data_IF_015802276627
#
_entry.id   IF_015802276627
#
_cell.length_a   1.000
_cell.length_b   1.000
_cell.length_c   1.000
_cell.angle_alpha   90.00
_cell.angle_beta   90.00
_cell.angle_gamma   90.00
#
_symmetry.space_group_name_H-M   'P 1'
#
loop_
_entity.id
_entity.type
_entity.pdbx_description
1 polymer ?
#
# COMPACT_ATOMS: atom_id res chain seq x y z
N UNK A 1 -55.17 -31.94 29.36
CA UNK A 1 -53.64 -32.40 28.55
C UNK A 1 -53.19 -31.25 27.63
N UNK A 2 -52.93 -29.61 27.98
CA UNK A 2 -52.64 -28.80 27.42
C UNK A 2 -50.99 -28.42 27.31
N UNK A 3 -50.77 -28.40 26.42
CA UNK A 3 -49.20 -27.86 25.85
C UNK A 3 -49.06 -26.28 26.32
N UNK A 4 -48.33 -26.76 27.51
CA UNK A 4 -47.31 -25.54 27.43
C UNK A 4 -46.06 -25.25 26.87
N UNK A 5 -46.01 -24.78 25.46
CA UNK A 5 -44.57 -24.38 24.54
C UNK A 5 -43.70 -23.06 25.08
N UNK A 6 -43.62 -23.11 26.03
CA UNK A 6 -42.37 -21.58 26.56
C UNK A 6 -41.71 -21.27 25.30
N UNK A 7 -41.68 -20.17 24.54
CA UNK A 7 -40.43 -19.65 23.70
C UNK A 7 -39.45 -19.22 24.83
N UNK A 8 -38.18 -19.54 24.53
CA UNK A 8 -37.29 -19.18 25.31
C UNK A 8 -36.77 -17.95 24.42
N UNK A 9 -37.21 -16.69 24.70
CA UNK A 9 -36.75 -15.64 24.58
C UNK A 9 -35.42 -15.47 24.10
N UNK A 10 -34.96 -15.76 23.35
CA UNK A 10 -33.35 -15.65 22.72
C UNK A 10 -32.74 -14.05 23.18
N UNK A 11 -31.82 -14.54 24.27
CA UNK A 11 -31.02 -13.07 24.49
C UNK A 11 -30.11 -12.76 23.14
N UNK A 12 -30.73 -11.69 22.45
CA UNK A 12 -30.05 -11.22 21.52
C UNK A 12 -28.98 -9.81 22.33
N UNK A 13 -27.80 -11.00 22.80
CA UNK A 13 -26.35 -10.14 23.03
C UNK A 13 -26.18 -8.94 22.37
N UNK A 14 -26.72 -8.06 23.01
CA UNK A 14 -26.36 -6.44 22.26
C UNK A 14 -24.84 -6.52 21.84
N UNK A 15 -24.55 -5.79 20.57
CA UNK A 15 -23.49 -6.05 19.82
C UNK A 15 -22.43 -5.47 20.48
N UNK A 16 -21.15 -6.14 19.78
CA UNK A 16 -19.79 -5.53 21.01
C UNK A 16 -19.21 -4.29 20.65
N UNK A 17 -19.58 -3.39 21.38
CA UNK A 17 -19.07 -2.11 21.32
C UNK A 17 -17.78 -2.03 20.80
N UNK A 18 -17.19 -1.41 19.42
CA UNK A 18 -16.14 -1.09 18.69
C UNK A 18 -15.76 -0.21 19.71
N UNK A 19 -13.98 -0.16 19.70
CA UNK A 19 -13.23 1.16 19.86
C UNK A 19 -13.09 2.17 19.23
N UNK A 20 -13.23 3.46 20.11
CA UNK A 20 -12.92 4.92 19.51
C UNK A 20 -12.07 5.46 19.63
N UNK A 21 -11.01 5.37 20.18
CA UNK A 21 -9.99 6.12 20.35
C UNK A 21 -9.10 5.76 19.11
N UNK A 22 -7.98 6.97 18.49
CA UNK A 22 -7.06 6.63 17.62
C UNK A 22 -6.12 5.71 17.78
N UNK A 23 -5.99 5.23 17.00
CA UNK A 23 -4.59 4.35 17.21
C UNK A 23 -3.24 4.77 16.95
N UNK A 24 -2.31 4.72 17.36
CA UNK A 24 -0.83 5.44 16.98
C UNK A 24 -0.58 4.79 15.75
N UNK A 25 -0.04 5.90 14.82
CA UNK A 25 0.11 5.66 13.46
C UNK A 25 1.50 4.93 13.37
N UNK A 26 1.36 4.24 12.69
CA UNK A 26 2.30 3.70 11.32
C UNK A 26 2.73 4.19 10.53
N UNK A 27 3.95 5.47 10.23
CA UNK A 27 4.83 6.13 9.35
C UNK A 27 5.49 5.01 8.65
N UNK A 28 5.32 5.01 7.36
CA UNK A 28 6.51 4.19 6.62
C UNK A 28 7.51 5.09 6.28
N UNK A 29 8.59 5.29 6.70
CA UNK A 29 9.88 5.09 5.98
C UNK A 29 10.26 4.59 4.67
N UNK A 30 11.34 5.19 3.87
CA UNK A 30 10.51 4.93 2.30
C UNK A 30 12.48 4.69 2.42
N UNK A 31 13.58 5.03 2.83
CA UNK A 31 14.80 5.08 2.21
C UNK A 31 15.85 4.76 3.45
N UNK A 32 15.06 3.70 4.34
CA UNK A 32 15.95 3.46 5.55
C UNK A 32 16.79 2.41 5.62
N UNK A 33 16.89 1.61 3.94
CA UNK A 33 17.24 0.25 3.65
C UNK A 33 18.85 0.73 2.98
N UNK A 34 19.51 0.54 3.31
CA UNK A 34 21.41 1.04 2.55
C UNK A 34 20.99 0.10 0.69
N UNK A 35 20.57 -1.14 0.66
CA UNK A 35 20.61 -1.13 -1.21
C UNK A 35 20.22 0.19 -1.41
N UNK A 36 19.08 1.37 -0.86
CA UNK A 36 17.78 2.30 -1.64
C UNK A 36 19.15 3.37 -1.71
N UNK A 37 20.00 3.07 -0.59
CA UNK A 37 20.97 4.81 -0.33
C UNK A 37 22.05 3.45 -1.84
N UNK A 38 22.22 2.86 -1.60
CA UNK A 38 23.41 2.01 -2.77
C UNK A 38 23.42 2.86 -4.09
N UNK A 39 21.84 2.00 -4.49
CA UNK A 39 21.59 2.71 -5.67
C UNK A 39 21.31 4.11 -6.11
N UNK A 40 20.49 4.97 -5.15
CA UNK A 40 21.07 6.97 -5.02
C UNK A 40 22.28 7.03 -5.98
N UNK A 41 22.60 6.31 -4.93
CA UNK A 41 24.28 6.91 -4.84
C UNK A 41 25.00 6.32 -6.66
N UNK A 42 25.08 5.27 -6.84
CA UNK A 42 25.47 4.57 -8.37
C UNK A 42 24.65 5.72 -9.02
N UNK A 43 23.22 5.85 -9.05
CA UNK A 43 22.74 6.33 -10.20
C UNK A 43 23.42 7.66 -10.21
N UNK A 44 23.92 9.27 -9.76
CA UNK A 44 24.70 9.62 -9.70
C UNK A 44 25.48 10.57 -11.08
N UNK A 45 26.05 8.93 -11.26
CA UNK A 45 26.53 9.11 -12.32
C UNK A 45 26.03 9.43 -13.51
N UNK A 46 25.09 9.07 -13.81
CA UNK A 46 24.07 9.68 -15.18
C UNK A 46 23.80 11.40 -15.30
N UNK A 47 24.02 11.84 -14.44
CA UNK A 47 23.96 13.07 -14.38
C UNK A 47 25.36 14.20 -14.93
N UNK A 48 26.57 13.12 -15.18
CA UNK A 48 27.59 13.22 -16.19
C UNK A 48 27.53 13.18 -17.95
N UNK A 49 25.98 12.93 -18.22
CA UNK A 49 25.71 12.69 -19.35
C UNK A 49 24.79 13.52 -20.41
N UNK A 50 24.91 14.68 -21.00
CA UNK A 50 24.27 15.11 -22.01
C UNK A 50 22.71 14.59 -22.43
N UNK A 51 22.43 13.24 -22.50
CA UNK A 51 21.48 12.49 -23.08
C UNK A 51 21.22 11.19 -22.85
N UNK A 52 20.24 10.66 -22.77
CA UNK A 52 20.35 9.18 -22.67
C UNK A 52 20.74 8.76 -23.30
N UNK A 53 21.00 8.77 -24.86
CA UNK A 53 21.37 7.79 -25.65
C UNK A 53 22.79 8.14 -25.52
N UNK A 54 23.57 8.68 -25.21
CA UNK A 54 25.12 8.63 -24.76
C UNK A 54 25.32 8.06 -23.51
N UNK A 55 24.35 7.77 -21.89
CA UNK A 55 24.70 7.54 -21.70
C UNK A 55 24.44 5.78 -21.30
N UNK A 56 22.90 5.60 -22.35
CA UNK A 56 23.24 4.06 -22.78
C UNK A 56 24.35 3.41 -23.40
N UNK A 57 25.37 4.31 -23.83
CA UNK A 57 26.49 3.56 -24.60
C UNK A 57 26.93 2.84 -23.55
N UNK A 58 27.02 3.27 -21.75
CA UNK A 58 27.86 2.55 -21.14
C UNK A 58 26.69 1.61 -19.97
N UNK A 59 26.67 0.25 -20.55
CA UNK A 59 25.95 -0.71 -19.94
C UNK A 59 25.65 -0.87 -18.32
N UNK A 60 27.19 -0.53 -17.60
CA UNK A 60 27.03 -0.17 -16.06
C UNK A 60 25.83 1.20 -15.23
N UNK A 61 26.21 2.33 -16.45
CA UNK A 61 25.32 3.90 -16.25
C UNK A 61 23.94 3.76 -16.30
N UNK A 62 23.79 2.48 -17.28
CA UNK A 62 22.82 2.77 -17.83
C UNK A 62 21.31 1.94 -17.10
N UNK A 63 22.49 0.41 -16.53
CA UNK A 63 21.68 -0.48 -15.68
C UNK A 63 21.65 0.16 -13.99
N UNK A 64 22.63 1.08 -13.44
CA UNK A 64 22.30 1.47 -12.13
C UNK A 64 21.19 2.71 -12.50
N UNK A 65 21.28 3.50 -13.56
CA UNK A 65 20.28 4.53 -13.90
C UNK A 65 18.33 3.96 -13.85
N UNK A 66 18.37 2.98 -14.74
CA UNK A 66 17.05 1.96 -15.22
C UNK A 66 17.17 1.41 -13.76
N UNK A 67 17.76 0.84 -12.82
CA UNK A 67 17.40 0.15 -11.37
C UNK A 67 16.81 1.08 -10.77
N UNK A 68 17.46 2.94 -10.45
CA UNK A 68 17.00 3.63 -9.73
C UNK A 68 15.59 4.01 -10.39
N UNK A 69 14.91 4.17 -11.24
CA UNK A 69 14.13 4.96 -11.91
C UNK A 69 12.91 3.98 -11.41
N UNK A 70 13.21 2.37 -11.61
CA UNK A 70 12.23 1.33 -11.05
C UNK A 70 12.51 1.36 -9.39
N UNK A 71 13.35 1.58 -8.45
CA UNK A 71 13.06 1.55 -7.46
C UNK A 71 12.28 3.35 -6.87
N UNK A 72 12.86 4.47 -7.45
CA UNK A 72 12.09 5.30 -7.21
C UNK A 72 10.58 5.39 -7.58
N UNK A 73 10.31 4.70 -8.46
CA UNK A 73 8.60 4.27 -8.60
C UNK A 73 8.22 3.48 -7.42
N UNK A 74 9.00 2.62 -6.96
CA UNK A 74 8.34 1.67 -5.69
C UNK A 74 8.29 2.50 -4.30
N UNK A 75 9.73 3.32 -4.10
CA UNK A 75 10.11 4.04 -3.25
C UNK A 75 8.94 4.98 -2.33
N UNK A 76 8.34 5.85 -3.83
CA UNK A 76 7.45 6.83 -3.64
C UNK A 76 5.66 5.99 -3.85
N UNK A 77 5.63 5.10 -4.16
CA UNK A 77 4.43 4.58 -4.10
C UNK A 77 4.20 4.07 -2.84
N UNK A 78 5.36 3.57 -1.27
CA UNK A 78 5.49 3.06 -0.43
C UNK A 78 4.94 4.02 0.07
N UNK A 79 5.61 5.56 0.36
CA UNK A 79 5.35 6.52 0.48
C UNK A 79 4.65 7.34 0.63
N UNK A 80 3.39 7.23 -0.79
CA UNK A 80 2.50 7.75 -0.83
C UNK A 80 1.35 6.78 0.27
N UNK A 81 1.51 5.90 0.61
CA UNK A 81 0.67 4.97 2.00
C UNK A 81 0.57 5.86 2.88
N UNK A 82 1.77 7.07 3.13
CA UNK A 82 1.16 8.42 4.14
C UNK A 82 0.35 9.10 4.05
N UNK A 83 -0.06 9.57 2.95
CA UNK A 83 -0.94 10.06 2.28
C UNK A 83 -2.29 9.77 2.53
N UNK A 84 -2.58 8.47 2.57
CA UNK A 84 -3.52 7.57 3.54
C UNK A 84 -4.06 7.62 4.87
N UNK A 85 -2.29 7.58 5.41
CA UNK A 85 -2.23 7.66 7.09
C UNK A 85 -2.71 9.61 7.43
N UNK A 86 -2.46 10.05 6.83
CA UNK A 86 -2.95 11.80 6.79
C UNK A 86 -4.78 11.81 6.66
N UNK A 87 -5.20 10.77 5.52
CA UNK A 87 -6.91 11.24 5.95
C UNK A 87 -7.22 10.11 6.90
N UNK A 88 -6.24 9.02 6.93
CA UNK A 88 -7.10 8.34 8.63
C UNK A 88 -6.79 9.18 9.80
N UNK A 89 -5.36 9.67 9.92
CA UNK A 89 -5.18 10.47 11.68
C UNK A 89 -5.29 11.92 11.29
N UNK A 90 -6.22 11.90 10.93
CA UNK A 90 -6.17 13.92 10.35
C UNK A 90 -6.08 15.01 11.77
N UNK A 91 -4.96 15.53 11.45
CA UNK A 91 -4.96 16.97 12.79
C UNK A 91 -6.22 17.26 13.24
N UNK A 92 -6.77 17.64 12.93
CA UNK A 92 -8.09 18.21 12.80
C UNK A 92 -9.64 18.16 12.43
N UNK A 93 -10.37 16.89 12.90
CA UNK A 93 -11.86 16.73 12.00
C UNK A 93 -12.24 18.16 11.72
N UNK A 94 -12.88 17.99 11.23
CA UNK A 94 -13.63 19.29 11.16
C UNK A 94 -14.95 18.74 12.32
N UNK A 95 -15.11 20.23 13.17
CA UNK A 95 -16.26 20.13 13.98
C UNK A 95 -17.62 19.66 13.91
N UNK A 96 -18.04 20.13 12.06
CA UNK A 96 -19.34 19.65 11.41
C UNK A 96 -18.56 19.01 10.18
N UNK A 97 -19.75 18.29 9.76
CA UNK A 97 -19.79 17.91 8.41
C UNK A 97 -20.58 18.92 7.78
N UNK A 98 -21.04 19.47 8.14
CA UNK A 98 -22.52 19.74 7.81
C UNK A 98 -21.83 21.11 6.26
N UNK A 99 -21.20 21.55 6.65
CA UNK A 99 -19.89 22.50 5.92
C UNK A 99 -18.65 21.86 4.85
N UNK A 100 -19.25 20.89 4.98
CA UNK A 100 -17.65 19.90 4.44
C UNK A 100 -18.51 19.47 3.09
N UNK A 101 -17.34 19.37 2.18
CA UNK A 101 -17.33 18.78 0.67
C UNK A 101 -18.02 17.47 0.70
N UNK A 102 -18.10 17.09 1.66
CA UNK A 102 -18.44 15.08 1.63
C UNK A 102 -18.84 14.92 3.03
N UNK A 103 -19.61 13.93 3.04
CA UNK A 103 -20.60 13.39 4.44
C UNK A 103 -19.09 12.58 5.31
N UNK A 104 -19.50 12.19 6.52
CA UNK A 104 -18.23 11.04 6.96
C UNK A 104 -18.66 9.78 6.53
N UNK A 105 -19.23 9.03 5.72
CA UNK A 105 -19.51 7.91 5.26
C UNK A 105 -18.53 7.92 3.91
N UNK A 106 -18.78 9.41 3.31
CA UNK A 106 -18.07 9.01 2.04
C UNK A 106 -16.46 9.51 2.45
N UNK A 107 -15.84 9.72 3.21
CA UNK A 107 -14.69 10.37 4.02
C UNK A 107 -14.32 9.16 3.81
N UNK A 108 -14.74 7.77 5.08
CA UNK A 108 -14.40 6.65 5.41
C UNK A 108 -14.05 5.92 3.82
N UNK A 109 -14.90 5.97 3.08
CA UNK A 109 -14.76 5.11 1.61
C UNK A 109 -13.86 5.82 0.70
N UNK A 110 -13.34 7.32 0.56
CA UNK A 110 -12.75 7.56 0.00
C UNK A 110 -11.02 7.35 0.96
N UNK A 111 -10.99 7.37 1.82
CA UNK A 111 -10.16 6.49 2.92
C UNK A 111 -9.64 5.15 2.40
N UNK A 112 -10.53 4.54 2.45
CA UNK A 112 -10.43 3.21 1.93
C UNK A 112 -10.14 2.75 0.76
N UNK A 113 -10.91 3.38 0.00
CA UNK A 113 -10.32 3.61 -1.97
C UNK A 113 -9.01 3.98 -2.25
N UNK A 114 -8.11 5.02 -1.96
CA UNK A 114 -7.22 5.35 -1.76
C UNK A 114 -6.36 4.23 -0.96
N UNK A 115 -6.66 3.76 0.20
CA UNK A 115 -5.39 2.89 0.64
C UNK A 115 -5.14 1.54 -0.23
N UNK A 116 -6.66 1.11 -0.44
CA UNK A 116 -6.69 0.12 -1.72
C UNK A 116 -6.05 -0.25 -3.16
N UNK A 117 -6.09 1.21 -3.32
CA UNK A 117 -5.18 1.49 -4.84
C UNK A 117 -3.93 1.63 -4.76
N UNK A 118 -3.68 2.38 -3.49
CA UNK A 118 -1.95 2.72 -3.09
C UNK A 118 -1.36 0.98 -2.77
N UNK A 119 -2.36 0.48 -1.86
CA UNK A 119 -1.40 -0.46 -1.17
C UNK A 119 -1.16 -1.84 -2.22
N UNK A 120 -2.02 -1.79 -2.91
CA UNK A 120 -2.35 -3.13 -3.92
C UNK A 120 -1.11 -3.00 -5.21
N UNK A 121 -1.13 -1.55 -5.24
CA UNK A 121 0.11 -1.28 -6.61
C UNK A 121 1.66 -0.93 -5.79
N UNK A 122 1.86 -1.31 -4.58
CA UNK A 122 2.87 -1.17 -4.40
C UNK A 122 4.12 -2.72 -4.73
N UNK A 123 3.23 -3.64 -4.79
CA UNK A 123 3.51 -5.12 -5.31
C UNK A 123 3.72 -4.98 -6.95
N UNK A 124 3.03 -4.31 -8.02
CA UNK A 124 2.89 -4.26 -9.34
C UNK A 124 4.31 -3.21 -9.06
N UNK A 125 4.45 -1.81 -8.75
CA UNK A 125 6.28 -1.78 -8.54
C UNK A 125 7.18 -2.81 -8.20
N UNK A 126 7.13 -3.40 -7.06
CA UNK A 126 8.16 -3.99 -6.79
C UNK A 126 8.55 -5.23 -8.08
N UNK A 127 7.21 -5.79 -8.57
CA UNK A 127 7.38 -6.61 -9.72
C UNK A 127 8.33 -5.85 -10.61
N UNK A 128 7.96 -4.40 -11.42
CA UNK A 128 8.58 -3.68 -12.23
C UNK A 128 10.29 -3.67 -11.72
N UNK A 129 10.37 -3.69 -10.20
CA UNK A 129 11.55 -3.29 -9.84
C UNK A 129 12.55 -4.44 -10.30
N UNK A 130 11.99 -5.68 -9.61
CA UNK A 130 12.38 -7.04 -9.95
C UNK A 130 12.71 -7.57 -11.45
N UNK A 131 11.63 -7.22 -12.59
CA UNK A 131 12.15 -7.12 -13.97
C UNK A 131 13.29 -6.03 -14.40
N UNK A 132 13.86 -5.01 -13.76
CA UNK A 132 15.04 -4.47 -13.85
C UNK A 132 15.90 -5.00 -13.35
N UNK A 133 16.00 -5.45 -12.39
CA UNK A 133 17.11 -6.11 -11.27
C UNK A 133 17.51 -7.13 -12.50
N UNK A 134 16.81 -8.33 -12.37
CA UNK A 134 17.10 -9.41 -13.17
C UNK A 134 16.96 -9.32 -14.68
N UNK A 135 16.94 -8.30 -15.39
CA UNK A 135 16.95 -7.70 -16.32
C UNK A 135 16.09 -8.68 -17.54
N UNK A 136 14.67 -8.75 -17.20
CA UNK A 136 13.61 -10.11 -17.50
C UNK A 136 12.96 -9.47 -19.04
N UNK A 137 13.51 -8.06 -19.24
CA UNK A 137 13.00 -7.46 -20.61
C UNK A 137 11.85 -7.35 -20.62
N UNK A 138 10.61 -7.44 -19.58
CA UNK A 138 9.31 -7.84 -20.08
C UNK A 138 9.07 -5.82 -19.99
N UNK A 139 7.89 -5.73 -20.51
CA UNK A 139 7.19 -4.56 -20.70
C UNK A 139 6.49 -4.80 -19.47
N UNK A 140 6.34 -3.60 -18.96
CA UNK A 140 5.65 -3.03 -17.50
C UNK A 140 4.44 -3.72 -17.15
N UNK A 141 3.15 -3.90 -18.29
CA UNK A 141 2.00 -4.74 -18.22
C UNK A 141 2.33 -6.19 -17.93
N UNK A 142 3.53 -6.61 -18.51
CA UNK A 142 3.68 -8.07 -18.73
C UNK A 142 4.75 -8.58 -17.22
N UNK A 143 4.77 -7.45 -16.49
CA UNK A 143 5.24 -8.10 -15.07
C UNK A 143 4.23 -8.46 -14.50
N UNK A 144 4.79 -10.04 -14.27
CA UNK A 144 3.87 -10.71 -13.48
C UNK A 144 4.40 -12.11 -12.69
N UNK A 145 4.33 -12.80 -11.54
CA UNK A 145 5.04 -13.59 -10.91
C UNK A 145 5.12 -14.84 -11.71
N UNK A 146 4.50 -15.33 -12.59
CA UNK A 146 4.25 -16.53 -13.80
C UNK A 146 5.34 -16.19 -14.98
N UNK A 147 5.69 -14.92 -15.03
CA UNK A 147 6.77 -14.51 -16.23
C UNK A 147 7.82 -14.48 -15.52
N UNK A 148 7.81 -13.99 -14.27
CA UNK A 148 9.32 -14.31 -13.51
C UNK A 148 9.77 -15.48 -13.61
N UNK A 149 8.83 -16.65 -13.39
CA UNK A 149 9.05 -17.99 -12.86
C UNK A 149 10.08 -18.53 -14.35
N UNK A 150 9.52 -17.96 -15.30
CA UNK A 150 9.70 -18.57 -16.63
C UNK A 150 10.77 -17.92 -17.07
N UNK A 151 11.50 -16.70 -16.30
CA UNK A 151 12.60 -16.06 -16.83
C UNK A 151 13.57 -16.49 -15.94
N UNK A 152 13.48 -17.25 -15.00
CA UNK A 152 14.48 -17.61 -14.30
C UNK A 152 15.00 -16.64 -13.06
N UNK A 153 14.30 -15.97 -12.74
CA UNK A 153 14.04 -15.32 -11.25
C UNK A 153 14.20 -16.05 -10.35
N UNK A 154 15.37 -15.72 -9.22
CA UNK A 154 15.43 -16.67 -8.38
C UNK A 154 14.20 -16.99 -7.33
N UNK A 155 14.51 -18.10 -6.69
CA UNK A 155 13.51 -18.90 -6.38
C UNK A 155 12.65 -18.51 -4.92
N UNK A 156 13.80 -17.64 -3.95
CA UNK A 156 13.69 -17.00 -2.72
C UNK A 156 13.00 -15.67 -3.11
N UNK A 157 13.63 -14.90 -4.28
CA UNK A 157 13.07 -13.87 -4.45
C UNK A 157 11.31 -14.09 -5.29
N UNK A 158 11.14 -14.89 -5.50
CA UNK A 158 9.92 -15.41 -6.33
C UNK A 158 9.21 -15.57 -4.98
N UNK A 159 9.38 -16.55 -3.79
CA UNK A 159 9.20 -16.39 -2.76
C UNK A 159 8.33 -15.54 -1.92
N UNK A 160 9.27 -14.27 -1.60
CA UNK A 160 8.64 -13.31 -1.13
C UNK A 160 8.14 -12.38 -1.97
N UNK A 161 8.11 -12.48 -3.19
CA UNK A 161 7.11 -12.03 -3.83
C UNK A 161 5.65 -12.58 -4.03
N UNK A 162 5.57 -14.07 -3.63
CA UNK A 162 4.24 -14.53 -3.94
C UNK A 162 3.85 -14.36 -2.48
N UNK A 163 4.90 -14.14 -1.16
CA UNK A 163 3.93 -13.85 0.41
C UNK A 163 3.65 -12.42 0.01
N UNK A 164 3.84 -11.27 -0.42
CA UNK A 164 3.68 -10.02 -0.56
C UNK A 164 2.34 -10.09 -1.77
N UNK A 165 1.91 -10.46 -2.81
CA UNK A 165 1.07 -11.34 -3.24
C UNK A 165 -0.53 -11.60 -2.87
N UNK A 166 -0.08 -12.23 -1.62
CA UNK A 166 -0.87 -13.54 -0.80
C UNK A 166 -1.33 -12.42 0.46
N UNK A 167 -0.17 -11.83 0.72
CA UNK A 167 -0.18 -10.43 1.75
C UNK A 167 -1.55 -9.41 1.08
N UNK A 168 -1.43 -9.42 0.42
CA UNK A 168 -2.60 -8.17 -0.51
C UNK A 168 -3.91 -9.05 -1.02
N UNK A 169 -4.19 -10.69 -1.00
CA UNK A 169 -5.33 -10.67 -1.94
C UNK A 169 -6.40 -10.95 -1.37
N UNK A 170 -6.79 -10.50 -0.18
CA UNK A 170 -8.27 -9.80 0.53
C UNK A 170 -8.27 -8.26 -0.05
N UNK A 171 -7.03 -7.23 -0.25
CA UNK A 171 -7.21 -5.82 -0.55
C UNK A 171 -7.53 -5.95 -1.84
N UNK A 172 -6.78 -6.81 -2.98
CA UNK A 172 -7.03 -6.73 -4.28
C UNK A 172 -8.63 -7.72 -4.68
N UNK A 173 -9.28 -8.46 -3.91
CA UNK A 173 -10.34 -8.69 -4.20
C UNK A 173 -10.97 -7.31 -3.27
N UNK A 174 -11.14 -6.94 -2.42
CA UNK A 174 -12.19 -5.94 -1.99
C UNK A 174 -11.83 -4.73 -3.02
N UNK A 175 -10.74 -4.59 -3.70
CA UNK A 175 -10.53 -3.33 -4.40
C UNK A 175 -11.39 -3.52 -5.88
N UNK A 176 -10.91 -4.91 -6.40
CA UNK A 176 -12.19 -5.31 -7.90
C UNK A 176 -13.80 -5.54 -7.77
N UNK A 177 -13.90 -5.87 -6.18
CA UNK A 177 -15.43 -5.52 -6.07
C UNK A 177 -15.94 -4.22 -5.40
N UNK A 178 -15.05 -2.87 -5.14
CA UNK A 178 -15.61 -1.90 -5.19
C UNK A 178 -15.64 -1.35 -6.52
N UNK A 179 -14.69 -1.61 -7.78
CA UNK A 179 -13.82 -0.58 -8.32
C UNK A 179 -14.45 -1.18 -9.88
N UNK A 180 -14.78 -2.65 -9.86
CA UNK A 180 -15.52 -3.47 -10.86
C UNK A 180 -17.04 -3.84 -10.76
N UNK A 181 -17.20 -3.73 -9.74
CA UNK A 181 -19.06 -4.23 -9.29
C UNK A 181 -19.51 -3.24 -8.57
N UNK A 182 -19.00 -2.11 -8.28
CA UNK A 182 -19.98 -1.08 -7.24
C UNK A 182 -20.04 -1.40 -6.22
N UNK A 183 -19.77 -2.34 -5.64
CA UNK A 183 -20.02 -2.90 -4.14
C UNK A 183 -19.22 -2.13 -3.17
N UNK A 184 -20.35 -1.61 -2.20
CA UNK A 184 -19.68 -0.78 -1.30
C UNK A 184 -19.17 -1.50 0.01
N UNK A 185 -18.16 -0.74 1.17
CA UNK A 185 -17.85 -1.28 1.97
C UNK A 185 -18.38 -1.10 3.43
N UNK A 186 -18.94 -2.09 4.27
CA UNK A 186 -19.67 -1.81 5.46
C UNK A 186 -18.65 -0.94 6.32
N UNK A 187 -18.79 0.13 7.44
CA UNK A 187 -17.58 0.47 8.41
C UNK A 187 -18.44 0.25 9.97
N UNK A 188 -19.78 -0.06 9.68
CA UNK A 188 -20.58 -0.78 11.01
C UNK A 188 -21.31 -1.87 10.69
N UNK A 189 -21.70 -2.37 12.04
CA UNK A 189 -23.13 -3.46 11.84
C UNK A 189 -24.22 -2.82 11.23
N UNK A 190 -24.64 -1.74 11.07
CA UNK A 190 -25.50 -1.16 10.07
C UNK A 190 -25.45 0.20 9.56
N UNK A 191 -24.33 -0.29 8.01
CA UNK A 191 -23.79 0.94 7.30
C UNK A 191 -24.81 1.74 6.36
N UNK A 192 -25.71 0.90 6.57
CA UNK A 192 -26.98 1.18 5.59
C UNK A 192 -27.85 2.45 6.11
N UNK A 193 -27.47 2.38 7.81
CA UNK A 193 -28.45 3.45 8.27
C UNK A 193 -27.39 4.35 8.86
N UNK A 194 -26.02 4.10 8.94
CA UNK A 194 -24.71 4.96 8.52
C UNK A 194 -25.23 5.87 8.11
N UNK A 195 -24.57 5.70 6.48
CA UNK A 195 -24.97 5.99 5.38
C UNK A 195 -25.55 7.02 5.00
N UNK A 196 -26.97 6.45 5.58
CA UNK A 196 -28.24 7.76 5.15
C UNK A 196 -27.79 8.39 6.68
N UNK A 197 -27.62 8.39 7.84
CA UNK A 197 -27.64 9.76 8.50
C UNK A 197 -26.27 9.95 8.34
N UNK A 198 -25.38 9.84 7.93
CA UNK A 198 -24.09 10.96 7.40
C UNK A 198 -24.99 11.77 6.21
N UNK A 199 -25.77 11.43 5.21
CA UNK A 199 -26.11 12.30 4.36
C UNK A 199 -27.14 13.25 4.68
N UNK A 200 -27.95 13.00 5.52
CA UNK A 200 -28.59 13.86 6.53
C UNK A 200 -28.33 14.93 6.94
N UNK A 201 -26.67 14.60 7.81
CA UNK A 201 -26.07 15.15 8.84
C UNK A 201 -25.78 16.42 8.06
N UNK A 202 -25.07 16.27 6.74
CA UNK A 202 -24.90 17.14 5.54
C UNK A 202 -25.23 18.04 5.42
N UNK A 203 -26.92 17.63 4.61
CA UNK A 203 -28.28 18.58 4.52
C UNK A 203 -28.36 19.32 5.83
N UNK A 204 -27.99 19.26 6.61
CA UNK A 204 -27.89 20.41 8.06
C UNK A 204 -29.08 19.40 8.77
N UNK A 205 -29.78 18.73 8.94
CA UNK A 205 -30.61 18.01 9.49
C UNK A 205 -30.18 16.30 9.80
N UNK A 206 -30.45 16.68 11.39
CA UNK A 206 -30.16 15.03 12.47
C UNK A 206 -30.70 14.17 12.19
N UNK A 207 -30.76 13.02 11.85
CA UNK A 207 -31.50 12.25 11.80
C UNK A 207 -31.55 11.19 13.01
N UNK A 208 -32.42 11.19 13.90
CA UNK A 208 -33.09 10.37 14.97
C UNK A 208 -33.43 10.02 14.90
N UNK A 209 -33.58 8.44 16.02
CA UNK A 209 -34.57 7.37 16.36
C UNK A 209 -33.41 6.22 16.47
N UNK A 210 -33.56 4.93 16.04
CA UNK A 210 -33.04 3.56 16.38
C UNK A 210 -32.54 3.11 14.74
N UNK A 211 -30.96 2.50 14.89
CA UNK A 211 -30.88 1.45 14.16
C UNK A 211 -31.23 0.74 14.05
N UNK A 212 -31.21 -0.49 13.07
CA UNK A 212 -31.61 -1.65 12.74
C UNK A 212 -31.14 -2.81 14.25
N UNK A 213 -30.24 -2.68 14.50
CA UNK A 213 -29.67 -3.35 15.68
C UNK A 213 -30.06 -2.71 17.04
N UNK A 214 -31.12 -1.72 16.85
CA UNK A 214 -31.72 -1.00 18.21
C UNK A 214 -30.82 0.00 18.89
N UNK A 215 -30.15 0.05 18.76
CA UNK A 215 -28.84 1.67 19.12
C UNK A 215 -29.53 2.82 18.50
N UNK A 216 -29.39 4.00 19.69
CA UNK A 216 -29.99 5.47 19.06
C UNK A 216 -28.60 5.56 18.00
N UNK A 217 -29.29 6.48 16.76
CA UNK A 217 -28.46 6.81 15.77
C UNK A 217 -27.40 7.70 16.31
N UNK A 218 -26.05 7.66 15.92
CA UNK A 218 -24.50 8.24 16.87
C UNK A 218 -23.71 8.44 15.24
N UNK A 219 -24.36 9.28 13.67
CA UNK A 219 -23.39 9.88 12.79
C UNK A 219 -21.61 9.41 13.50
N UNK A 220 -21.47 10.54 14.24
CA UNK A 220 -20.16 10.80 15.04
C UNK A 220 -19.56 9.65 15.56
N UNK A 221 -20.31 8.53 16.45
CA UNK A 221 -19.90 7.18 17.31
C UNK A 221 -19.34 6.23 16.01
N UNK A 222 -20.56 6.50 15.21
CA UNK A 222 -20.67 5.60 13.35
C UNK A 222 -19.24 5.42 12.80
N UNK A 223 -18.79 7.08 12.90
CA UNK A 223 -17.56 7.43 11.69
C UNK A 223 -16.47 6.96 13.04
N UNK A 224 -16.45 7.59 14.00
CA UNK A 224 -15.31 6.87 14.95
C UNK A 224 -14.99 5.43 14.68
N UNK A 225 -16.08 4.59 14.99
CA UNK A 225 -15.55 3.51 14.72
C UNK A 225 -15.22 2.81 13.82
N UNK A 226 -16.00 3.22 12.34
CA UNK A 226 -15.27 2.99 11.45
C UNK A 226 -13.74 3.49 10.64
N UNK A 227 -12.96 5.11 11.57
CA UNK A 227 -11.72 5.52 11.35
C UNK A 227 -11.03 4.47 11.92
N UNK A 228 -11.94 4.03 13.35
CA UNK A 228 -10.53 2.90 14.22
C UNK A 228 -10.75 1.77 13.31
N UNK A 229 -11.77 1.22 13.02
CA UNK A 229 -11.21 -0.21 11.95
C UNK A 229 -10.07 -0.03 10.90
N UNK A 230 -10.36 1.01 10.16
CA UNK A 230 -9.83 1.45 8.85
C UNK A 230 -8.30 1.55 9.48
N UNK A 231 -7.64 2.94 10.46
CA UNK A 231 -6.22 2.58 11.16
C UNK A 231 -5.67 1.48 11.26
N UNK A 232 -6.70 0.79 12.37
CA UNK A 232 -6.08 -1.05 12.33
C UNK A 232 -5.74 -1.50 11.44
N UNK A 233 -6.53 -1.58 10.06
CA UNK A 233 -6.43 -2.53 9.09
C UNK A 233 -5.26 -1.73 8.48
N UNK A 234 -4.80 -0.64 7.99
CA UNK A 234 -3.64 0.36 7.79
C UNK A 234 -2.54 -0.10 8.25
N UNK A 235 -2.57 0.00 9.77
CA UNK A 235 -1.66 -0.37 10.90
C UNK A 235 -1.00 -1.78 10.26
N UNK A 236 -1.91 -2.86 10.25
CA UNK A 236 -1.36 -4.57 10.28
C UNK A 236 -0.60 -4.46 9.06
N UNK A 237 -1.74 -3.90 7.78
CA UNK A 237 -1.17 -4.35 6.75
C UNK A 237 0.16 -3.81 6.38
N UNK A 238 0.24 -2.60 6.58
CA UNK A 238 1.57 -1.51 6.26
C UNK A 238 2.64 -2.30 6.90
N UNK A 239 2.52 -2.46 8.38
CA UNK A 239 3.97 -3.52 8.77
C UNK A 239 3.99 -4.68 8.57
N UNK A 240 3.14 -5.48 7.79
CA UNK A 240 3.85 -6.47 7.12
C UNK A 240 4.27 -6.16 5.57
N UNK A 241 3.78 -5.52 5.07
CA UNK A 241 4.23 -4.93 3.94
C UNK A 241 5.82 -4.32 4.25
N UNK A 242 6.35 -3.38 5.13
CA UNK A 242 7.46 -3.17 5.54
C UNK A 242 8.56 -4.48 5.64
N UNK A 243 7.93 -5.13 6.53
CA UNK A 243 9.24 -6.71 6.53
C UNK A 243 9.11 -7.29 5.27
N UNK A 244 8.03 -7.02 4.96
CA UNK A 244 8.48 -8.19 3.08
C UNK A 244 9.12 -7.40 2.23
N UNK A 245 9.08 -6.12 2.31
CA UNK A 245 9.82 -5.34 1.72
C UNK A 245 11.61 -4.86 1.93
N UNK A 246 12.02 -5.03 2.94
CA UNK A 246 13.17 -5.63 3.96
C UNK A 246 13.75 -6.63 3.07
N UNK A 247 12.90 -7.74 3.24
CA UNK A 247 13.47 -9.22 3.01
C UNK A 247 13.30 -9.24 1.35
N UNK A 248 12.91 -8.54 0.51
CA UNK A 248 13.02 -8.26 -1.02
C UNK A 248 14.18 -7.39 -1.28
N UNK A 249 14.30 -6.53 -0.67
CA UNK A 249 15.36 -5.29 -0.89
C UNK A 249 16.87 -6.16 -0.34
N UNK A 250 16.88 -6.90 0.77
CA UNK A 250 17.82 -7.65 1.16
C UNK A 250 18.37 -8.71 0.21
N UNK A 251 17.34 -9.83 -1.08
CA UNK A 251 17.43 -10.26 -1.96
C UNK A 251 17.62 -9.86 -3.01
N UNK A 252 17.29 -8.46 -3.32
CA UNK A 252 17.86 -7.75 -4.90
C UNK A 252 18.98 -7.17 -4.47
N UNK A 253 19.51 -6.53 -3.49
CA UNK A 253 20.92 -5.94 -3.10
C UNK A 253 21.49 -7.29 -3.81
N UNK A 254 21.57 -8.83 -3.50
CA UNK A 254 22.56 -9.34 -3.84
C UNK A 254 22.61 -9.64 -5.53
N UNK A 255 21.84 -9.97 -6.11
CA UNK A 255 21.64 -10.10 -7.25
C UNK A 255 22.06 -8.95 -8.19
N UNK A 256 21.57 -7.70 -7.58
CA UNK A 256 21.82 -6.12 -8.12
C UNK A 256 24.28 -6.43 -8.36
N UNK A 257 23.99 -6.38 -7.29
CA UNK A 257 25.78 -6.57 -6.97
C UNK A 257 26.23 -7.45 -7.89
N UNK A 258 25.62 -8.67 -8.27
CA UNK A 258 26.32 -9.83 -8.94
C UNK A 258 26.24 -9.33 -10.15
N UNK A 259 25.57 -8.63 -10.48
CA UNK A 259 24.84 -7.90 -12.10
C UNK A 259 25.96 -6.81 -12.07
N UNK A 260 25.75 -5.81 -11.50
CA UNK A 260 26.58 -4.64 -11.86
C UNK A 260 28.18 -4.51 -11.43
N UNK A 261 28.35 -5.45 -10.50
CA UNK A 261 30.06 -5.50 -9.97
C UNK A 261 30.83 -6.15 -11.38
N UNK A 262 30.63 -7.11 -12.06
CA UNK A 262 31.34 -7.08 -13.58
C UNK A 262 31.29 -5.97 -14.05
N UNK A 263 30.06 -5.39 -14.49
CA UNK A 263 30.08 -4.14 -15.02
C UNK A 263 30.70 -3.07 -14.81
N UNK A 264 30.78 -3.02 -13.78
CA UNK A 264 32.28 -2.02 -13.16
C UNK A 264 33.68 -2.44 -13.25
N UNK A 265 34.03 -3.64 -13.11
CA UNK A 265 34.98 -4.10 -13.15
C UNK A 265 35.53 -4.09 -14.85
N UNK A 266 34.62 -4.49 -16.11
CA UNK A 266 34.75 -3.74 -16.98
C UNK A 266 34.97 -2.39 -17.51
N UNK A 267 34.39 -1.45 -16.81
CA UNK A 267 33.89 -0.13 -16.98
C UNK A 267 35.62 0.78 -17.43
N UNK A 268 35.61 1.23 -18.35
CA UNK A 268 37.13 2.02 -19.31
C UNK A 268 36.39 3.79 -19.07
N UNK A 269 35.42 4.06 -18.21
CA UNK A 269 34.96 5.22 -17.69
C UNK A 269 34.58 5.76 -16.51
N UNK A 270 34.89 6.57 -15.76
CA UNK A 270 35.10 7.35 -14.73
C UNK A 270 34.76 6.57 -12.69
N UNK A 271 33.79 5.80 -13.38
CA UNK A 271 34.03 4.12 -11.95
C UNK A 271 34.92 3.43 -11.53
N UNK A 272 35.81 3.05 -12.65
CA UNK A 272 36.84 2.54 -11.99
C UNK A 272 38.74 3.01 -11.85
N UNK A 273 38.41 4.18 -12.39
CA UNK A 273 39.52 5.38 -12.07
C UNK A 273 40.54 4.97 -11.25
N UNK A 274 40.44 5.17 -9.86
CA UNK A 274 40.66 4.96 -9.00
C UNK A 274 41.63 3.53 -8.54
N UNK A 275 40.94 2.95 -9.07
CA UNK A 275 41.62 1.11 -8.35
C UNK A 275 42.62 0.72 -9.76
N UNK A 276 43.18 1.17 -10.45
CA UNK A 276 44.48 0.89 -11.51
C UNK A 276 45.80 1.40 -11.51
N UNK A 277 45.83 2.08 -9.86
CA UNK A 277 47.04 2.97 -9.39
C UNK A 277 47.67 1.86 -8.13
N UNK A 278 47.32 1.17 -8.17
CA UNK A 278 47.80 0.19 -7.10
C UNK A 278 48.36 -0.99 -7.59
N UNK A 279 49.58 -1.36 -8.27
CA UNK A 279 50.28 -2.12 -8.43
C UNK A 279 51.64 -1.65 -8.33
#
# INVERSE_FOLDING_TARGET
MDDLHNPVRKMTTLPRRMRKKPLVRHVLSSDDHNFIGRVYQLSIVSLSFDSYEEMAQYPDVKYALETNCALKLLVRRVESLNLVGDLLWPEKLPNSFKDFAISRYEWLTIAADVFLMRYTSVVDCALIFTNVIYECELEARKCSFDQFKKRGVNTATLYVLEQMLADQGKHRFERNARFHHGEERGFTEDSMTFELAARWEQWGRGMVGKNRVGLNINVTRSFQEGLVELQRQFNFSTRALIKRLDQFYDLLEIEFESRFGPRIRAATHGLNVGNRVRT
#
